data_IF_514083041221
#
_entry.id   IF_514083041221
#
_cell.length_a   1.000
_cell.length_b   1.000
_cell.length_c   1.000
_cell.angle_alpha   90.00
_cell.angle_beta   90.00
_cell.angle_gamma   90.00
#
_symmetry.space_group_name_H-M   'P 1'
#
loop_
_entity.id
_entity.type
_entity.pdbx_description
1 polymer ?
#
# COMPACT_ATOMS: atom_id res chain seq x y z
N UNK A 1 -15.86 -3.19 0.36
CA UNK A 1 -15.79 -2.08 -0.16
C UNK A 1 -14.95 -1.90 -1.04
N UNK A 2 -15.00 -1.90 -2.72
CA UNK A 2 -13.80 -1.83 -3.50
C UNK A 2 -13.08 -0.51 -3.38
N UNK A 3 -11.38 -0.91 -3.90
CA UNK A 3 -10.45 -0.47 -4.52
C UNK A 3 -10.60 0.56 -5.40
N UNK A 4 -10.48 1.41 -5.85
CA UNK A 4 -10.46 2.09 -7.19
C UNK A 4 -9.21 2.43 -7.89
N UNK A 5 -8.91 1.66 -8.54
CA UNK A 5 -7.56 1.67 -9.24
C UNK A 5 -7.35 2.17 -10.57
N UNK A 6 -6.90 3.76 -10.62
CA UNK A 6 -6.58 4.25 -12.07
C UNK A 6 -5.13 3.78 -12.44
N UNK A 7 -4.81 3.39 -13.91
CA UNK A 7 -4.10 3.05 -14.67
C UNK A 7 -3.55 4.29 -15.78
N UNK A 8 -2.00 4.66 -15.79
CA UNK A 8 -1.96 5.45 -16.63
C UNK A 8 -0.26 4.89 -17.62
N UNK A 9 -0.01 4.97 -18.40
CA UNK A 9 0.92 4.95 -18.97
C UNK A 9 1.97 6.36 -19.73
N UNK A 10 3.13 6.49 -18.40
CA UNK A 10 3.93 7.45 -18.31
C UNK A 10 5.43 7.02 -19.39
N UNK A 11 5.23 7.03 -21.00
CA UNK A 11 6.63 6.65 -21.17
C UNK A 11 6.99 5.03 -21.15
N UNK A 12 8.59 4.66 -20.61
CA UNK A 12 7.79 3.42 -19.79
C UNK A 12 7.97 2.91 -18.21
N UNK A 13 7.13 4.30 -18.04
CA UNK A 13 6.46 4.25 -16.36
C UNK A 13 5.02 3.94 -16.19
N UNK A 14 4.72 3.07 -15.61
CA UNK A 14 3.05 2.99 -15.29
C UNK A 14 3.11 2.83 -13.89
N UNK A 15 1.98 4.44 -14.31
CA UNK A 15 1.46 5.31 -13.21
C UNK A 15 -0.17 4.52 -12.44
N UNK A 16 -0.15 3.91 -11.58
CA UNK A 16 -1.22 3.65 -10.53
C UNK A 16 -1.48 4.32 -9.51
N UNK A 17 -3.00 5.09 -9.51
CA UNK A 17 -3.16 6.00 -8.56
C UNK A 17 -4.17 5.04 -8.13
N UNK A 18 -4.27 4.87 -6.63
CA UNK A 18 -4.89 4.61 -5.93
C UNK A 18 -5.97 4.88 -4.95
N UNK A 19 -7.40 4.91 -5.01
CA UNK A 19 -8.45 5.26 -4.27
C UNK A 19 -9.07 4.69 -3.27
N UNK A 20 -9.18 4.67 -2.39
CA UNK A 20 -10.24 4.23 -0.61
C UNK A 20 -9.11 3.44 0.19
N UNK A 21 -9.31 1.97 0.71
CA UNK A 21 -8.45 1.32 1.22
C UNK A 21 -7.46 0.48 0.79
N UNK A 22 -6.41 -0.29 1.32
CA UNK A 22 -5.57 -1.06 0.68
C UNK A 22 -5.47 -2.00 1.90
N UNK A 23 -6.32 -2.78 2.30
CA UNK A 23 -6.52 -3.74 3.51
C UNK A 23 -7.04 -5.33 2.74
N UNK A 24 -7.08 -6.52 3.58
CA UNK A 24 -6.82 -7.65 3.68
C UNK A 24 -8.55 -7.81 2.27
N UNK A 25 -9.34 -7.31 2.16
CA UNK A 25 -10.12 -7.31 1.47
C UNK A 25 -9.69 -6.97 -0.28
N UNK A 26 -9.05 -5.63 -0.38
CA UNK A 26 -8.51 -4.44 -1.58
C UNK A 26 -7.40 -5.27 -2.17
N UNK A 27 -6.38 -5.70 -1.25
CA UNK A 27 -5.09 -6.03 -1.75
C UNK A 27 -4.82 -6.95 -2.77
N UNK A 28 -5.59 -8.07 -2.66
CA UNK A 28 -5.76 -9.13 -4.00
C UNK A 28 -6.12 -8.53 -5.26
N UNK A 29 -6.91 -7.35 -5.29
CA UNK A 29 -7.24 -6.65 -6.52
C UNK A 29 -6.33 -6.27 -7.14
N UNK A 30 -5.59 -5.24 -6.39
CA UNK A 30 -4.58 -4.45 -6.42
C UNK A 30 -3.13 -5.49 -6.91
N UNK A 31 -3.35 -6.47 -6.24
CA UNK A 31 -1.80 -7.09 -6.39
C UNK A 31 -2.48 -7.79 -7.61
N UNK A 32 -3.31 -8.08 -8.50
CA UNK A 32 -3.81 -9.54 -9.48
C UNK A 32 -3.56 -8.10 -11.20
N UNK A 33 -4.14 -6.94 -10.81
CA UNK A 33 -3.76 -5.15 -11.49
C UNK A 33 -2.60 -5.46 -11.86
N UNK A 34 -1.73 -5.10 -10.54
CA UNK A 34 -0.04 -5.17 -10.50
C UNK A 34 0.18 -6.23 -11.26
N UNK A 35 -0.09 -7.54 -11.40
CA UNK A 35 0.38 -8.32 -11.67
C UNK A 35 0.51 -8.41 -13.46
N UNK A 36 -0.49 -7.89 -13.52
CA UNK A 36 -1.08 -8.13 -15.15
C UNK A 36 -0.35 -7.31 -15.85
N UNK A 37 -0.57 -6.16 -15.58
CA UNK A 37 0.14 -5.03 -16.28
C UNK A 37 1.96 -5.55 -16.11
N UNK A 38 2.10 -6.45 -15.15
CA UNK A 38 3.97 -7.12 -15.25
C UNK A 38 3.93 -7.58 -16.12
N UNK A 39 3.00 -8.63 -16.26
CA UNK A 39 3.13 -9.50 -17.51
C UNK A 39 3.17 -8.97 -18.77
N UNK A 40 2.29 -7.97 -19.33
CA UNK A 40 2.31 -7.39 -20.47
C UNK A 40 3.77 -6.30 -21.02
N UNK A 41 4.20 -6.28 -19.80
CA UNK A 41 6.13 -5.87 -19.67
C UNK A 41 6.76 -4.93 -19.03
N UNK A 42 5.68 -3.80 -18.25
CA UNK A 42 6.38 -2.90 -17.62
C UNK A 42 6.74 -3.22 -16.50
N UNK A 43 7.87 -2.48 -16.69
CA UNK A 43 8.83 -2.74 -15.31
C UNK A 43 9.14 -1.68 -14.47
N UNK A 44 8.82 -0.63 -14.73
CA UNK A 44 8.87 0.73 -14.19
C UNK A 44 7.35 0.68 -13.21
N UNK A 45 7.19 0.90 -12.27
CA UNK A 45 5.97 1.21 -11.37
C UNK A 45 6.05 2.39 -10.78
N UNK A 46 4.97 2.95 -10.34
CA UNK A 46 4.69 4.11 -9.92
C UNK A 46 3.08 4.36 -9.01
N UNK A 47 3.10 4.08 -7.54
CA UNK A 47 1.94 3.85 -7.18
C UNK A 47 1.51 5.33 -6.71
N UNK A 48 0.36 5.83 -6.33
CA UNK A 48 0.06 6.98 -5.89
C UNK A 48 -0.77 6.62 -4.99
N UNK A 49 -0.66 7.07 -3.43
CA UNK A 49 -1.39 6.73 -2.37
C UNK A 49 -2.05 7.65 -1.52
N UNK A 50 -1.98 9.21 -2.47
CA UNK A 50 -2.52 9.90 -2.01
C UNK A 50 -4.46 10.20 -1.20
N UNK A 51 -5.05 8.87 -2.26
CA UNK A 51 -6.53 8.43 -2.36
C UNK A 51 -6.17 7.25 -1.18
N UNK A 52 -4.86 7.04 -0.49
CA UNK A 52 -5.59 5.96 0.20
C UNK A 52 -5.73 6.26 1.76
N UNK A 53 -6.91 5.96 2.21
CA UNK A 53 -7.45 6.41 3.54
C UNK A 53 -6.83 5.49 4.72
N UNK A 54 -6.01 4.37 4.53
CA UNK A 54 -6.06 3.17 5.10
C UNK A 54 -5.18 1.92 4.28
N UNK A 55 -4.12 1.95 5.00
CA UNK A 55 -3.59 0.70 4.92
C UNK A 55 -3.22 -0.26 5.95
N UNK A 56 -3.77 -1.81 5.54
CA UNK A 56 -2.87 -3.21 6.49
C UNK A 56 -1.97 -3.52 6.09
N UNK A 57 -1.54 -4.19 6.91
CA UNK A 57 -0.80 -5.38 7.19
C UNK A 57 -0.80 -6.28 5.56
N UNK A 58 -2.08 -6.86 5.48
CA UNK A 58 -2.15 -6.84 3.95
C UNK A 58 -2.03 -6.30 2.33
N UNK A 59 -2.19 -4.58 2.56
CA UNK A 59 -1.94 -3.90 1.75
C UNK A 59 -0.30 -3.60 2.02
N UNK A 60 0.45 -3.41 2.66
CA UNK A 60 1.94 -3.27 2.89
C UNK A 60 2.32 -4.59 2.32
N UNK A 61 2.05 -5.85 2.27
CA UNK A 61 2.77 -7.39 1.73
C UNK A 61 2.57 -6.60 0.12
N UNK A 62 1.04 -6.72 -0.19
CA UNK A 62 1.06 -6.46 -1.91
C UNK A 62 2.33 -5.73 -2.29
N UNK A 63 2.39 -4.71 -1.94
CA UNK A 63 3.47 -3.18 -2.40
C UNK A 63 4.66 -3.81 -1.62
N UNK A 64 5.03 -4.94 -1.28
CA UNK A 64 6.25 -5.20 -0.84
C UNK A 64 6.89 -6.54 -2.29
N UNK A 65 5.40 -7.25 -2.35
CA UNK A 65 5.46 -8.29 -3.47
C UNK A 65 5.83 -7.33 -4.76
N UNK A 66 5.16 -6.61 -5.10
CA UNK A 66 5.31 -5.60 -6.29
C UNK A 66 6.61 -5.18 -6.43
N UNK A 67 6.96 -4.94 -5.39
CA UNK A 67 8.71 -3.95 -5.39
C UNK A 67 9.95 -5.25 -5.62
N UNK A 68 9.36 -6.60 -5.40
CA UNK A 68 10.30 -7.40 -5.10
C UNK A 68 10.08 -8.07 -7.08
N UNK A 69 8.90 -8.61 -7.10
CA UNK A 69 8.93 -8.60 -8.43
C UNK A 69 9.32 -7.70 -9.37
N UNK A 70 9.27 -6.73 -9.08
CA UNK A 70 9.71 -5.87 -10.08
C UNK A 70 11.33 -5.50 -10.02
N UNK A 71 11.88 -5.39 -8.84
CA UNK A 71 13.69 -5.71 -8.44
C UNK A 71 13.84 -7.08 -9.39
N UNK A 72 13.12 -8.48 -9.56
CA UNK A 72 13.75 -9.08 -10.16
C UNK A 72 13.65 -9.38 -11.36
N UNK A 73 13.16 -8.01 -11.76
CA UNK A 73 12.58 -8.11 -13.46
C UNK A 73 13.94 -7.21 -14.08
N UNK A 74 14.50 -6.11 -13.40
CA UNK A 74 15.15 -5.03 -13.34
C UNK A 74 14.36 -3.89 -13.58
N UNK A 75 13.28 -3.63 -13.27
CA UNK A 75 12.27 -2.67 -12.82
C UNK A 75 12.53 -1.97 -11.85
N UNK A 76 11.37 -1.05 -11.44
CA UNK A 76 12.06 -0.36 -10.23
C UNK A 76 10.25 -0.02 -9.52
N UNK A 77 9.96 0.14 -8.25
CA UNK A 77 8.93 0.87 -7.33
C UNK A 77 9.23 1.45 -7.08
N UNK A 78 8.13 3.04 -7.16
CA UNK A 78 8.61 3.95 -6.35
C UNK A 78 6.69 4.38 -5.87
N UNK A 79 6.84 4.64 -4.74
CA UNK A 79 5.70 5.26 -4.46
C UNK A 79 5.21 6.56 -3.73
N UNK A 80 4.14 7.52 -3.85
CA UNK A 80 4.17 8.75 -3.73
C UNK A 80 3.24 9.57 -3.40
N UNK A 81 2.76 10.40 -2.92
CA UNK A 81 1.44 11.52 -2.51
C UNK A 81 1.34 10.67 -0.74
N UNK A 82 1.98 9.49 -0.27
CA UNK A 82 1.78 9.01 1.30
C UNK A 82 0.68 10.30 1.94
N UNK A 83 -0.17 9.86 2.54
CA UNK A 83 -0.83 10.62 3.79
C UNK A 83 -0.20 10.35 4.76
N UNK A 84 0.15 11.75 5.96
CA UNK A 84 0.94 11.31 6.73
C UNK A 84 0.76 10.04 7.99
N UNK A 85 -0.72 9.89 7.73
CA UNK A 85 -1.51 8.82 8.90
C UNK A 85 -0.77 7.30 8.00
N UNK A 86 -0.62 6.94 6.50
CA UNK A 86 -0.26 6.31 6.05
C UNK A 86 1.30 6.13 6.18
N UNK A 87 1.75 7.43 6.21
CA UNK A 87 3.72 7.90 6.32
C UNK A 87 4.08 6.78 7.89
N UNK A 88 2.88 7.57 8.72
CA UNK A 88 3.49 6.92 9.99
C UNK A 88 3.37 5.31 10.02
N UNK A 89 2.34 4.81 9.07
CA UNK A 89 2.31 3.45 9.48
C UNK A 89 3.54 2.55 8.86
N UNK A 90 3.59 2.68 7.74
CA UNK A 90 5.00 2.70 6.98
C UNK A 90 6.44 2.67 7.53
N UNK A 91 6.45 4.10 8.16
CA UNK A 91 7.54 4.25 9.00
C UNK A 91 7.81 2.99 10.52
N UNK A 92 6.66 3.46 11.40
CA UNK A 92 6.20 1.94 12.34
C UNK A 92 6.57 0.51 12.00
N UNK A 93 6.42 0.83 10.36
CA UNK A 93 6.39 -1.24 10.44
C UNK A 93 7.97 -0.99 9.30
N UNK A 94 8.96 -0.29 9.56
CA UNK A 94 9.88 -0.11 8.88
C UNK A 94 10.42 0.07 7.52
N UNK A 95 9.14 0.10 6.96
CA UNK A 95 8.59 0.04 5.76
C UNK A 95 9.37 1.06 4.44
N UNK A 96 9.43 2.01 5.05
CA UNK A 96 9.90 3.28 4.67
C UNK A 96 11.45 3.26 4.10
N UNK A 97 12.03 2.00 4.41
CA UNK A 97 13.42 1.75 4.34
C UNK A 97 14.00 1.05 3.04
N UNK A 98 12.46 0.06 2.83
CA UNK A 98 12.37 -0.94 2.09
C UNK A 98 11.83 -1.07 0.90
N UNK A 99 11.27 0.40 0.56
CA UNK A 99 10.34 0.80 -0.58
C UNK A 99 10.85 2.49 -0.77
N UNK A 100 10.74 2.65 -2.23
CA UNK A 100 11.27 4.40 -2.49
C UNK A 100 10.10 5.19 -2.63
N UNK A 101 10.34 5.64 -1.43
CA UNK A 101 9.28 6.32 -0.99
C UNK A 101 9.47 8.63 -1.56
N UNK A 102 8.47 8.90 -2.37
CA UNK A 102 8.93 10.02 -2.88
C UNK A 102 7.76 10.83 -2.24
N UNK A 103 8.37 12.46 -2.56
CA UNK A 103 6.91 13.35 -1.87
C UNK A 103 5.43 13.38 -3.00
N UNK A 104 6.06 13.13 -4.11
CA UNK A 104 5.01 13.79 -4.96
C UNK A 104 5.75 12.74 -6.45
N UNK A 105 4.73 13.01 -7.42
CA UNK A 105 4.65 12.18 -8.31
C UNK A 105 5.52 13.31 -9.27
N UNK A 106 5.41 14.21 -9.17
CA UNK A 106 6.61 15.32 -10.02
C UNK A 106 8.24 14.10 -9.20
N UNK A 107 8.44 14.58 -8.28
CA UNK A 107 9.35 13.67 -7.73
C UNK A 107 10.22 12.63 -8.28
N UNK A 108 9.02 11.45 -8.37
CA UNK A 108 9.20 10.44 -8.90
C UNK A 108 9.85 10.61 -10.35
N UNK A 109 8.71 11.17 -11.11
CA UNK A 109 9.78 11.34 -12.68
C UNK A 109 11.04 11.99 -12.92
N UNK A 110 11.11 13.37 -12.18
CA UNK A 110 12.71 13.80 -12.19
C UNK A 110 13.37 12.82 -11.96
N UNK A 111 13.20 11.48 -11.22
CA UNK A 111 14.31 10.33 -10.99
C UNK A 111 14.64 9.61 -12.25
N UNK A 112 13.58 9.52 -12.91
CA UNK A 112 13.30 9.00 -14.33
C UNK A 112 13.75 9.59 -15.27
N UNK A 113 14.89 9.57 -15.92
CA UNK A 113 15.22 10.02 -17.18
C UNK A 113 14.04 9.95 -18.21
N UNK A 114 14.09 8.55 -18.44
CA UNK A 114 13.26 7.67 -19.45
C UNK A 114 11.64 8.19 -19.42
N UNK A 115 11.31 8.79 -17.89
CA UNK A 115 9.97 9.57 -17.77
C UNK A 115 10.38 10.97 -18.39
N UNK A 116 11.35 11.55 -18.26
CA UNK A 116 11.54 13.07 -18.82
C UNK A 116 10.90 13.71 -20.07
N UNK A 117 10.16 12.71 -21.20
CA UNK A 117 9.16 12.86 -21.90
C UNK A 117 7.94 13.36 -21.98
N UNK A 118 7.75 13.21 -20.43
CA UNK A 118 6.18 14.07 -20.09
C UNK A 118 6.35 14.97 -19.23
N UNK A 119 6.42 16.47 -19.99
CA UNK A 119 6.17 17.41 -19.79
C UNK A 119 5.97 17.77 -18.80
N UNK A 120 6.30 18.61 -17.49
CA UNK A 120 5.74 18.47 -15.77
C UNK A 120 4.61 19.14 -15.82
N UNK A 121 3.73 19.45 -17.01
CA UNK A 121 2.68 20.19 -17.50
C UNK A 121 1.34 19.40 -17.40
N UNK A 122 1.64 18.34 -18.15
CA UNK A 122 1.03 17.14 -18.76
C UNK A 122 1.31 16.03 -17.21
N UNK A 123 2.76 16.46 -16.77
CA UNK A 123 2.13 15.30 -15.25
C UNK A 123 1.21 16.14 -14.07
N UNK A 124 0.83 17.44 -14.28
CA UNK A 124 0.03 17.76 -13.60
C UNK A 124 -1.72 18.06 -13.87
N UNK A 125 -1.84 17.58 -15.62
CA UNK A 125 -2.49 17.33 -16.00
C UNK A 125 -2.52 15.97 -15.81
N UNK A 126 -2.55 15.17 -15.55
CA UNK A 126 -2.20 13.22 -15.34
C UNK A 126 -2.80 13.25 -13.92
N UNK A 127 -2.12 13.93 -12.94
CA UNK A 127 -1.75 14.26 -11.75
C UNK A 127 -3.79 14.81 -11.49
N UNK A 128 -4.18 15.75 -12.54
CA UNK A 128 -5.63 16.25 -11.90
C UNK A 128 -6.75 15.53 -12.97
N UNK A 129 -6.13 14.66 -14.18
CA UNK A 129 -7.27 13.92 -15.02
C UNK A 129 -7.23 12.39 -14.07
N UNK A 130 -6.55 11.92 -13.76
CA UNK A 130 -6.46 10.69 -12.82
C UNK A 130 -7.40 10.57 -11.15
N UNK A 131 -7.10 12.13 -10.54
CA UNK A 131 -7.65 12.87 -9.06
C UNK A 131 -9.10 13.49 -9.50
N UNK A 132 -9.09 13.96 -10.56
CA UNK A 132 -10.61 14.73 -11.14
C UNK A 132 -10.83 15.91 -9.82
N UNK A 133 -10.20 17.02 -10.48
CA UNK A 133 -10.66 18.35 -9.43
C UNK A 133 -11.37 17.89 -7.63
N UNK A 134 -10.15 17.38 -7.23
CA UNK A 134 -10.25 17.96 -5.85
C UNK A 134 -8.61 18.45 -5.06
N UNK A 135 -8.45 19.72 -6.07
CA UNK A 135 -7.78 20.66 -4.75
C UNK A 135 -8.71 21.00 -3.97
N UNK A 136 -8.42 20.84 -2.62
CA UNK A 136 -9.16 21.60 -1.44
C UNK A 136 -10.31 20.56 -0.87
N UNK A 137 -9.63 19.39 0.23
CA UNK A 137 -10.09 18.55 1.23
C UNK A 137 -9.31 18.18 2.09
N UNK A 138 -9.02 18.69 3.12
CA UNK A 138 -8.45 18.77 4.32
C UNK A 138 -9.25 19.95 5.63
N UNK A 139 -9.49 19.50 7.00
CA UNK A 139 -9.04 18.18 7.56
C UNK A 139 -10.59 17.30 8.12
N UNK A 140 -10.24 16.12 8.14
CA UNK A 140 -11.32 15.45 9.10
C UNK A 140 -10.35 14.30 9.83
N UNK A 141 -9.80 13.79 11.00
CA UNK A 141 -9.36 12.96 11.88
C UNK A 141 -11.21 12.90 12.91
N UNK A 142 -10.98 12.07 13.78
CA UNK A 142 -10.10 10.51 14.05
C UNK A 142 -11.21 9.64 13.60
N UNK A 143 -9.81 8.31 13.54
CA UNK A 143 -10.57 6.85 14.06
C UNK A 143 -12.25 6.79 14.82
N UNK A 144 -12.19 5.42 14.43
CA UNK A 144 -13.64 4.97 15.31
C UNK A 144 -12.76 4.22 16.33
N UNK A 145 -13.26 4.72 17.65
CA UNK A 145 -13.10 3.80 18.94
C UNK A 145 -13.88 2.97 18.88
N UNK A 146 -13.30 1.59 18.41
CA UNK A 146 -14.30 0.35 18.45
C UNK A 146 -14.18 0.12 20.36
N UNK A 147 -15.32 0.49 20.98
CA UNK A 147 -15.77 0.33 22.21
C UNK A 147 -16.16 -0.75 22.36
N UNK A 148 -15.74 -1.61 23.42
CA UNK A 148 -16.11 -2.55 24.49
C UNK A 148 -17.39 -2.36 25.22
N UNK A 149 -17.94 -3.01 25.03
CA UNK A 149 -19.15 -3.05 25.58
C UNK A 149 -19.64 -4.10 26.54
N UNK A 150 -20.26 -3.78 27.44
CA UNK A 150 -19.58 -4.60 28.78
C UNK A 150 -20.91 -5.56 29.22
N UNK A 151 -21.41 -7.16 29.60
CA UNK A 151 -21.65 -7.09 31.00
C UNK A 151 -22.14 -8.95 30.17
N UNK A 152 -21.28 -9.74 30.97
CA UNK A 152 -21.98 -10.59 32.34
C UNK A 152 -20.53 -11.39 32.62
N UNK A 153 -20.94 -11.03 34.15
CA UNK A 153 -19.75 -11.60 35.47
C UNK A 153 -20.18 -12.87 35.65
N UNK A 154 -19.34 -13.86 35.78
CA UNK A 154 -18.95 -15.18 36.94
C UNK A 154 -20.34 -15.43 36.93
N UNK A 155 -20.52 -17.05 36.87
CA UNK A 155 -20.88 -17.81 37.67
C UNK A 155 -20.91 -19.68 36.78
N UNK A 156 -20.49 -20.14 37.52
CA UNK A 156 -19.24 -21.14 38.81
C UNK A 156 -19.22 -22.09 38.27
N UNK A 157 -17.55 -22.53 38.90
CA UNK A 157 -17.55 -23.61 38.90
C UNK A 157 -17.76 -25.44 38.27
N UNK A 158 -16.49 -25.53 37.59
CA UNK A 158 -16.21 -26.85 38.24
C UNK A 158 -16.17 -28.40 36.54
N UNK A 159 -15.02 -28.69 35.96
CA UNK A 159 -14.55 -29.83 35.94
C UNK A 159 -14.03 -30.47 34.85
N UNK A 160 -12.97 -30.56 34.55
CA UNK A 160 -11.64 -31.54 33.59
C UNK A 160 -11.36 -30.84 32.46
N UNK A 161 -9.98 -30.82 32.65
CA UNK A 161 -9.17 -31.01 31.52
C UNK A 161 -8.24 -29.36 31.00
N UNK A 162 -7.40 -29.86 31.19
CA UNK A 162 -6.65 -28.26 30.97
C UNK A 162 -6.73 -28.13 29.90
N UNK A 163 -6.80 -26.70 29.27
CA UNK A 163 -6.92 -26.13 28.09
C UNK A 163 -5.47 -25.87 27.22
N UNK A 164 -4.97 -25.98 26.17
CA UNK A 164 -3.84 -24.87 25.80
C UNK A 164 -3.25 -23.66 25.99
N UNK A 165 -2.37 -23.08 26.10
CA UNK A 165 -2.71 -21.67 26.35
C UNK A 165 -2.58 -20.88 24.76
N UNK A 166 -3.53 -20.18 24.46
CA UNK A 166 -3.51 -19.39 22.71
C UNK A 166 -2.13 -18.70 22.85
N UNK A 167 -1.16 -19.54 21.68
CA UNK A 167 0.06 -18.90 21.00
C UNK A 167 -0.36 -17.76 20.57
N UNK A 168 0.99 -16.47 21.00
CA UNK A 168 0.42 -15.12 20.17
C UNK A 168 1.47 -15.72 18.56
N UNK A 169 0.63 -14.90 17.65
CA UNK A 169 1.44 -14.75 16.22
C UNK A 169 2.73 -14.22 16.41
N UNK A 170 3.60 -15.07 16.67
CA UNK A 170 5.09 -13.98 16.41
C UNK A 170 5.98 -14.72 15.09
N UNK A 171 5.19 -16.19 14.62
CA UNK A 171 5.45 -16.59 14.06
C UNK A 171 5.13 -15.77 11.93
N UNK A 172 4.16 -15.33 12.43
CA UNK A 172 3.90 -14.79 11.00
C UNK A 172 5.00 -13.67 10.25
N UNK A 173 5.02 -12.69 10.98
CA UNK A 173 6.25 -12.08 10.84
C UNK A 173 7.92 -12.64 10.83
N UNK A 174 8.29 -13.34 11.54
CA UNK A 174 9.42 -13.80 11.00
C UNK A 174 9.27 -14.39 9.75
N UNK A 175 8.14 -15.39 9.42
CA UNK A 175 8.55 -16.24 8.13
C UNK A 175 8.09 -15.10 7.06
N UNK A 176 7.54 -13.74 6.93
CA UNK A 176 7.18 -12.84 6.32
C UNK A 176 8.94 -12.48 6.04
N UNK A 177 9.77 -12.50 6.93
CA UNK A 177 10.83 -11.34 7.12
C UNK A 177 11.86 -12.64 6.08
N UNK A 178 11.77 -14.09 6.50
CA UNK A 178 12.57 -15.06 6.08
C UNK A 178 12.66 -14.95 4.55
N UNK A 179 11.00 -15.07 3.96
CA UNK A 179 10.83 -14.57 2.38
C UNK A 179 10.69 -13.47 1.96
N UNK A 180 11.18 -12.91 2.66
CA UNK A 180 11.49 -11.28 2.13
C UNK A 180 12.97 -11.39 1.90
N UNK A 181 13.87 -12.88 2.51
CA UNK A 181 15.19 -12.65 2.45
C UNK A 181 15.61 -13.66 1.87
N UNK A 182 14.71 -14.25 1.12
CA UNK A 182 15.04 -15.42 0.26
C UNK A 182 15.58 -16.96 0.71
N UNK A 183 14.91 -16.88 2.04
CA UNK A 183 15.10 -18.15 2.77
C UNK A 183 14.26 -19.53 2.72
#
# INVERSE_FOLDING_TARGET
MAIEISEEKAGAVRVLALVGRLDTETAPDFELKAHDLFTEGDRHFVVDLSGIDYVSSAGLRVLLALAKQVDGGKGSLQLCGLPAHVKQVFDLAGFSKLLNIQPNLKSVLASHPEAQELDAAKVGELASHLLGDRADAAPATPAPTASASPQLQNSAANLLGAKPPVQRKKGLWARFMGWLRGE
#
